data_IF_319358276915
#
_entry.id   IF_319358276915
#
_cell.length_a   1.000
_cell.length_b   1.000
_cell.length_c   1.000
_cell.angle_alpha   90.00
_cell.angle_beta   90.00
_cell.angle_gamma   90.00
#
_symmetry.space_group_name_H-M   'P 1'
#
loop_
_entity.id
_entity.type
_entity.pdbx_description
1 polymer ?
#
# COMPACT_ATOMS: atom_id res chain seq x y z
N UNK A 1 -6.15 -13.59 3.82
CA UNK A 1 -5.67 -12.24 4.39
C UNK A 1 -5.20 -11.02 3.50
N UNK A 2 -5.44 -9.67 3.48
CA UNK A 2 -5.59 -8.98 2.06
C UNK A 2 -3.68 -8.45 2.95
N UNK A 3 -2.49 -8.42 1.53
CA UNK A 3 -1.36 -7.60 1.73
C UNK A 3 -1.64 -6.58 2.34
N UNK A 4 -0.79 -6.25 3.11
CA UNK A 4 -0.44 -4.58 3.85
C UNK A 4 -0.45 -3.64 2.99
N UNK A 5 0.34 -3.62 1.91
CA UNK A 5 0.23 -2.63 0.83
C UNK A 5 -0.91 -2.30 0.02
N UNK A 6 -1.58 -3.34 0.01
CA UNK A 6 -2.94 -3.07 -0.76
C UNK A 6 -3.76 -2.69 0.50
N UNK A 7 -3.95 -3.22 1.49
CA UNK A 7 -4.39 -2.11 2.48
C UNK A 7 -4.53 -0.60 2.19
N UNK A 8 -2.89 -0.41 2.45
CA UNK A 8 -2.99 1.13 2.56
C UNK A 8 -3.09 1.83 1.36
N UNK A 9 -2.46 1.13 0.36
CA UNK A 9 -2.98 1.67 -0.83
C UNK A 9 -4.54 2.21 -1.08
N UNK A 10 -5.16 1.04 -1.12
CA UNK A 10 -7.02 1.59 -0.52
C UNK A 10 -7.47 2.92 0.71
N UNK A 11 -6.59 2.37 1.83
CA UNK A 11 -6.61 3.54 2.56
C UNK A 11 -7.09 4.90 2.01
N UNK A 12 -5.36 5.20 1.69
CA UNK A 12 -4.79 6.12 0.72
C UNK A 12 -6.31 6.38 0.20
N UNK A 13 -6.42 5.96 -1.11
CA UNK A 13 -7.39 6.16 -2.02
C UNK A 13 -9.23 6.40 -1.26
N UNK A 14 -9.15 6.12 -0.53
CA UNK A 14 -10.41 6.09 0.56
C UNK A 14 -10.51 7.01 1.43
N UNK A 15 -9.49 8.13 1.46
CA UNK A 15 -9.26 9.44 2.11
C UNK A 15 -8.88 8.77 4.33
N UNK A 16 -8.78 7.79 3.93
CA UNK A 16 -8.23 7.88 5.38
C UNK A 16 -6.80 7.95 5.54
N UNK A 17 -7.13 9.07 7.03
CA UNK A 17 -5.71 9.46 7.60
C UNK A 17 -4.99 8.53 8.68
N UNK A 18 -3.75 8.08 8.57
CA UNK A 18 -2.99 7.10 9.17
C UNK A 18 -1.85 8.23 9.91
N UNK A 19 -1.98 8.10 11.29
CA UNK A 19 -0.81 8.67 11.95
C UNK A 19 -0.24 7.95 13.27
N UNK A 20 0.80 8.05 13.63
CA UNK A 20 1.85 7.07 14.63
C UNK A 20 1.74 8.22 15.65
N UNK A 21 1.34 8.07 17.37
CA UNK A 21 1.27 8.54 18.30
C UNK A 21 1.76 7.90 19.39
N UNK A 22 2.72 7.98 20.19
CA UNK A 22 3.55 7.00 20.63
C UNK A 22 3.40 5.74 20.92
N UNK A 23 3.93 5.36 19.63
CA UNK A 23 3.76 4.18 19.28
C UNK A 23 2.42 3.40 18.91
N UNK A 24 1.04 3.93 18.87
CA UNK A 24 -0.34 3.54 18.39
C UNK A 24 -0.03 4.21 17.33
N UNK A 25 -0.65 3.12 16.37
CA UNK A 25 -1.51 3.62 15.17
C UNK A 25 -2.69 4.01 15.32
N UNK A 26 -3.15 5.47 14.61
CA UNK A 26 -4.17 5.77 14.97
C UNK A 26 -4.95 6.03 13.44
N UNK A 27 -6.10 5.93 13.12
CA UNK A 27 -6.59 5.88 12.08
C UNK A 27 -8.18 7.04 12.04
N UNK A 28 -8.05 7.75 11.13
CA UNK A 28 -9.22 8.52 10.51
C UNK A 28 -10.05 8.29 9.18
N UNK A 29 -11.10 8.98 9.34
CA UNK A 29 -11.48 9.11 7.89
C UNK A 29 -12.77 8.85 8.19
N UNK A 30 -13.61 8.59 7.03
CA UNK A 30 -15.06 7.85 6.56
C UNK A 30 -15.34 6.83 7.28
N UNK A 31 -16.35 6.73 7.91
CA UNK A 31 -16.66 5.58 8.98
C UNK A 31 -17.39 4.36 8.41
N UNK A 32 -17.55 4.72 7.05
CA UNK A 32 -18.13 3.76 5.89
C UNK A 32 -16.99 2.52 5.47
N UNK A 33 -15.60 3.08 5.76
CA UNK A 33 -14.56 2.20 5.09
C UNK A 33 -13.66 1.39 6.72
N UNK A 34 -15.06 1.56 7.94
CA UNK A 34 -14.14 1.04 8.84
C UNK A 34 -13.73 -0.66 8.91
N UNK A 35 -14.31 -1.78 8.14
CA UNK A 35 -13.26 -2.94 8.05
C UNK A 35 -12.11 -2.11 7.38
N UNK A 36 -11.70 -1.79 6.55
CA UNK A 36 -10.26 -1.36 6.15
C UNK A 36 -9.14 -0.75 7.24
N UNK A 37 -10.17 0.06 8.02
CA UNK A 37 -9.37 0.41 9.46
C UNK A 37 -8.54 -0.61 10.45
N UNK A 38 -9.85 -1.62 10.45
CA UNK A 38 -9.65 -3.04 11.40
C UNK A 38 -8.59 -3.74 11.47
N UNK A 39 -8.47 -4.13 9.39
CA UNK A 39 -8.01 -4.76 8.63
C UNK A 39 -6.51 -4.23 8.98
N UNK A 40 -6.29 -2.58 9.28
CA UNK A 40 -4.74 -2.06 9.04
C UNK A 40 -4.45 -2.38 10.84
N UNK A 41 -5.10 -2.09 11.75
CA UNK A 41 -5.20 -2.32 13.02
C UNK A 41 -4.51 -3.47 13.20
N UNK A 42 -5.22 -4.75 13.04
CA UNK A 42 -4.54 -6.38 12.98
C UNK A 42 -3.20 -6.27 12.55
N UNK A 43 -2.82 -5.50 11.55
CA UNK A 43 -1.38 -5.22 10.68
C UNK A 43 -0.68 -4.39 11.35
N UNK A 44 -1.02 -3.55 12.42
CA UNK A 44 -0.27 -2.52 12.98
C UNK A 44 1.22 -2.56 12.94
N UNK A 45 2.00 -3.63 13.11
CA UNK A 45 3.34 -3.33 13.34
C UNK A 45 3.84 -3.05 11.66
N UNK A 46 3.57 -4.14 10.66
CA UNK A 46 3.94 -3.70 9.28
C UNK A 46 3.67 -2.28 9.03
N UNK A 47 1.80 -2.02 9.47
CA UNK A 47 1.85 -0.73 9.22
C UNK A 47 3.07 0.29 9.45
N UNK A 48 3.13 0.19 10.85
CA UNK A 48 3.92 1.17 11.87
C UNK A 48 5.35 1.40 10.96
N UNK A 49 5.80 0.52 10.45
CA UNK A 49 6.86 0.40 9.89
C UNK A 49 6.79 0.89 8.23
N UNK A 50 6.05 1.16 7.27
CA UNK A 50 5.63 1.55 6.57
C UNK A 50 5.07 2.69 6.43
N UNK A 51 4.55 3.31 7.82
CA UNK A 51 3.69 4.58 7.39
C UNK A 51 4.67 5.98 7.42
N UNK A 52 5.61 6.25 7.33
CA UNK A 52 6.39 7.14 6.47
C UNK A 52 6.38 7.24 5.42
N UNK A 53 6.48 6.08 4.25
CA UNK A 53 5.97 6.39 3.15
C UNK A 53 4.44 6.36 2.80
N UNK A 54 3.50 6.02 2.97
CA UNK A 54 2.36 6.32 3.13
C UNK A 54 2.35 7.92 3.38
N UNK A 55 3.08 8.30 4.39
CA UNK A 55 2.93 10.18 4.73
C UNK A 55 3.37 10.77 3.83
N UNK A 56 4.30 10.30 2.68
CA UNK A 56 5.46 10.87 2.01
C UNK A 56 6.31 11.87 2.85
N UNK A 57 6.84 11.32 4.01
CA UNK A 57 8.13 11.49 5.03
C UNK A 57 9.19 10.57 4.11
N UNK A 58 9.23 9.10 3.50
CA UNK A 58 10.05 8.80 2.60
C UNK A 58 9.68 8.52 1.22
N UNK A 59 10.52 9.03 -0.05
CA UNK A 59 10.33 8.24 -0.90
C UNK A 59 9.30 7.44 -1.57
N UNK A 60 9.56 6.24 -1.25
CA UNK A 60 8.84 5.27 -1.76
C UNK A 60 9.23 3.50 0.01
N UNK A 61 8.94 2.96 -0.60
CA UNK A 61 9.25 1.55 0.06
C UNK A 61 10.53 1.33 0.58
N UNK A 62 11.45 0.60 1.49
CA UNK A 62 12.82 0.05 1.95
C UNK A 62 13.07 -1.18 1.16
N UNK A 63 13.26 -1.19 -0.56
CA UNK A 63 13.49 -2.13 -1.47
C UNK A 63 14.85 -2.80 -1.05
N UNK A 64 16.13 -2.37 -0.10
CA UNK A 64 17.08 -3.21 0.66
C UNK A 64 16.83 -4.23 0.95
N UNK A 65 15.58 -4.03 1.93
CA UNK A 65 14.99 -5.38 2.25
C UNK A 65 14.20 -6.61 1.44
N UNK A 66 13.84 -5.83 0.40
CA UNK A 66 13.42 -6.91 -1.04
C UNK A 66 13.97 -8.30 -1.17
N UNK A 67 13.12 -8.95 -2.06
CA UNK A 67 14.06 -10.24 -2.41
C UNK A 67 13.91 -10.56 -3.85
N UNK A 68 14.45 -11.58 -4.64
CA UNK A 68 14.14 -12.15 -6.07
C UNK A 68 13.63 -13.41 -5.30
N UNK A 69 13.01 -13.88 -6.24
CA UNK A 69 12.47 -15.33 -6.13
C UNK A 69 11.56 -15.89 -7.53
N UNK A 70 10.90 -16.84 -7.77
CA UNK A 70 10.75 -17.17 -9.02
C UNK A 70 9.93 -16.02 -9.76
N UNK A 71 9.27 -16.55 -11.45
CA UNK A 71 8.75 -15.52 -11.54
C UNK A 71 7.12 -16.18 -11.52
N UNK A 72 6.83 -15.09 -10.45
CA UNK A 72 5.28 -15.06 -10.36
C UNK A 72 4.24 -13.84 -10.60
N UNK A 73 2.69 -13.57 -10.79
CA UNK A 73 2.25 -12.37 -10.66
C UNK A 73 2.52 -11.57 -9.66
N UNK A 74 2.69 -10.39 -10.00
CA UNK A 74 3.05 -9.41 -9.51
C UNK A 74 0.90 -8.94 -9.04
N UNK A 75 1.38 -8.83 -7.48
CA UNK A 75 -0.16 -8.73 -6.84
C UNK A 75 -0.62 -7.35 -7.33
N UNK A 76 -0.26 -6.71 -7.59
CA UNK A 76 -0.85 -5.18 -7.64
C UNK A 76 -1.50 -5.04 -9.36
N UNK A 77 -0.60 -5.43 -10.65
CA UNK A 77 -1.05 -5.17 -11.65
C UNK A 77 -1.02 -6.74 -12.72
N UNK A 78 -0.85 -7.66 -11.75
CA UNK A 78 -0.93 -8.68 -12.18
C UNK A 78 0.16 -9.30 -13.00
N UNK A 79 1.05 -8.72 -14.03
CA UNK A 79 2.23 -9.07 -14.89
C UNK A 79 3.34 -9.43 -13.98
N UNK A 80 4.05 -10.47 -14.88
CA UNK A 80 5.02 -10.87 -14.47
C UNK A 80 6.56 -9.89 -13.20
N UNK A 81 6.86 -10.43 -12.54
CA UNK A 81 7.61 -10.33 -11.13
C UNK A 81 8.64 -11.29 -10.72
N UNK A 82 9.92 -10.94 -11.03
CA UNK A 82 10.86 -11.70 -10.03
C UNK A 82 11.23 -11.04 -8.70
N UNK A 83 10.32 -9.69 -8.52
CA UNK A 83 10.72 -8.96 -7.27
C UNK A 83 9.77 -9.14 -6.04
N UNK A 84 10.07 -9.32 -4.76
CA UNK A 84 9.63 -9.39 -3.66
C UNK A 84 9.63 -8.73 -2.79
N UNK A 85 8.17 -8.02 -2.40
CA UNK A 85 8.41 -6.81 -1.83
C UNK A 85 9.28 -7.19 -0.22
N UNK A 86 9.64 -5.95 0.18
CA UNK A 86 10.20 -6.58 1.73
C UNK A 86 9.79 -6.76 2.94
N UNK A 87 8.32 -6.68 3.15
CA UNK A 87 7.28 -6.86 4.38
C UNK A 87 6.82 -8.06 4.53
N UNK A 88 6.11 -8.65 3.57
CA UNK A 88 5.57 -10.04 2.85
C UNK A 88 6.23 -11.13 2.17
N UNK A 89 7.11 -10.88 1.54
CA UNK A 89 7.75 -11.75 0.50
C UNK A 89 7.04 -11.55 -0.59
N UNK A 90 6.10 -11.14 -1.22
CA UNK A 90 4.76 -11.49 -2.35
C UNK A 90 5.50 -10.91 -3.37
N UNK A 91 5.09 -11.50 -4.96
CA UNK A 91 5.51 -10.56 -5.65
C UNK A 91 4.86 -10.03 -6.18
N UNK A 92 6.20 -8.52 -6.18
CA UNK A 92 5.40 -7.21 -6.73
C UNK A 92 6.67 -6.47 -7.08
N UNK A 93 6.04 -5.40 -7.80
CA UNK A 93 7.16 -4.08 -8.58
C UNK A 93 7.37 -2.77 -7.52
N UNK A 94 8.43 -2.49 -7.36
CA UNK A 94 8.89 -1.43 -7.31
C UNK A 94 7.81 -0.57 -7.55
N UNK A 95 7.80 -0.21 -8.88
CA UNK A 95 6.79 0.81 -9.62
C UNK A 95 5.40 0.59 -9.87
N UNK A 96 5.09 -0.49 -8.87
CA UNK A 96 3.70 -0.61 -8.51
C UNK A 96 3.47 -0.38 -6.97
N UNK A 97 4.46 -0.64 -6.64
CA UNK A 97 3.92 -0.69 -4.84
C UNK A 97 4.29 1.10 -4.48
N UNK A 98 5.28 1.43 -4.55
CA UNK A 98 5.82 2.74 -4.44
C UNK A 98 4.62 3.72 -4.40
N UNK A 99 3.74 4.21 -5.68
CA UNK A 99 2.76 4.83 -6.66
C UNK A 99 1.67 4.76 -5.20
N UNK A 100 1.50 3.07 -5.00
CA UNK A 100 0.26 2.82 -4.19
C UNK A 100 0.15 3.06 -2.88
N UNK A 101 1.52 2.87 -2.33
CA UNK A 101 1.23 3.45 -1.01
C UNK A 101 0.80 4.89 -0.96
N UNK A 102 1.62 6.06 -1.92
CA UNK A 102 2.38 7.22 -2.16
C UNK A 102 0.61 7.98 -2.03
N UNK A 103 0.30 7.37 -3.20
CA UNK A 103 -0.98 8.47 -3.66
C UNK A 103 -2.62 7.27 -4.22
N UNK A 104 -2.49 5.96 -3.49
CA UNK A 104 -3.20 5.57 -3.47
C UNK A 104 -4.04 4.99 -4.90
N UNK A 105 -2.81 5.11 -5.61
CA UNK A 105 -3.33 4.58 -7.27
C UNK A 105 -2.55 2.70 -7.47
N UNK A 106 -3.71 2.31 -7.44
CA UNK A 106 -3.19 1.02 -8.05
C UNK A 106 -3.05 0.90 -9.50
N UNK A 107 -2.49 0.01 -9.90
CA UNK A 107 -2.07 -0.11 -12.01
C UNK A 107 -3.42 -0.53 -12.07
N UNK A 108 -3.73 -0.52 -13.35
CA UNK A 108 -5.04 -0.67 -14.37
C UNK A 108 -6.24 -0.14 -13.68
N UNK A 109 -6.08 0.84 -12.71
CA UNK A 109 -7.34 1.96 -12.12
C UNK A 109 -6.86 3.48 -12.62
N UNK A 110 -6.61 3.87 -14.16
CA UNK A 110 -6.38 4.83 -15.20
C UNK A 110 -7.86 5.44 -14.93
N UNK A 111 -8.20 6.41 -14.24
CA UNK A 111 -9.41 7.07 -14.73
C UNK A 111 -9.29 7.27 -15.94
N UNK A 112 -10.64 6.71 -16.49
CA UNK A 112 -11.34 7.46 -17.82
C UNK A 112 -11.71 8.91 -17.56
N UNK A 113 -10.85 9.83 -17.68
CA UNK A 113 -11.36 11.55 -17.19
C UNK A 113 -11.93 11.38 -18.51
N UNK A 114 -12.93 11.43 -18.66
CA UNK A 114 -14.18 12.09 -19.61
C UNK A 114 -14.35 13.50 -19.25
N UNK A 115 -13.12 13.81 -19.65
CA UNK A 115 -13.40 15.41 -20.44
C UNK A 115 -13.16 15.54 -21.95
N UNK A 116 -14.37 14.88 -22.17
CA UNK A 116 -15.06 15.68 -23.79
C UNK A 116 -16.19 15.98 -23.80
N UNK A 117 -16.93 16.83 -23.51
CA UNK A 117 -17.73 17.70 -23.77
C UNK A 117 -18.10 19.11 -23.68
#
# INVERSE_FOLDING_TARGET
MSHVVVLLARAKAAGLTLRALDGRLRIAGPRRHGDLGQALLERKETVLEILPTYLGERPGLDWCHGGVGELAPCLLCGRPSLVRDPYEYVPMHKLCADPAIRWGVLPGQEEVSDTAA
#
